data_IF_754886381717
#
_entry.id   IF_754886381717
#
_cell.length_a   1.000
_cell.length_b   1.000
_cell.length_c   1.000
_cell.angle_alpha   90.00
_cell.angle_beta   90.00
_cell.angle_gamma   90.00
#
_symmetry.space_group_name_H-M   'P 1'
#
loop_
_entity.id
_entity.type
_entity.pdbx_description
1 polymer ?
#
# COMPACT_ATOMS: atom_id res chain seq x y z
N UNK A 1 20.74 10.59 7.83
CA UNK A 1 20.04 11.29 7.20
C UNK A 1 18.58 11.21 7.51
N UNK A 2 17.78 12.16 7.80
CA UNK A 2 16.19 12.24 8.30
C UNK A 2 15.85 11.94 6.78
N UNK A 3 14.94 11.06 6.49
CA UNK A 3 14.10 10.71 5.61
C UNK A 3 13.24 11.76 5.92
N UNK A 4 13.56 13.24 4.93
CA UNK A 4 12.16 13.83 5.00
C UNK A 4 11.09 13.57 4.33
N UNK A 5 10.24 12.71 4.69
CA UNK A 5 8.85 12.16 4.24
C UNK A 5 8.24 13.39 3.22
N UNK A 6 8.63 13.05 1.93
CA UNK A 6 8.15 14.01 1.14
C UNK A 6 7.02 13.62 0.55
N UNK A 7 5.87 14.85 1.44
CA UNK A 7 4.64 15.24 0.81
C UNK A 7 3.63 14.82 0.44
N UNK A 8 3.08 13.81 -0.35
CA UNK A 8 2.67 13.47 -1.34
C UNK A 8 1.22 14.21 -2.21
N UNK A 9 0.40 14.32 -0.79
CA UNK A 9 -0.92 15.16 -1.15
C UNK A 9 -1.30 15.43 -0.04
N UNK A 10 -2.26 15.50 1.10
CA UNK A 10 -2.23 16.21 1.99
C UNK A 10 -1.99 14.90 3.46
N UNK A 11 -1.96 15.30 4.41
CA UNK A 11 -1.06 14.79 5.50
C UNK A 11 -2.19 12.99 5.79
N UNK A 12 -3.11 13.25 6.06
CA UNK A 12 -3.70 11.62 6.04
C UNK A 12 -3.59 11.13 4.61
N UNK A 13 -3.20 11.45 3.80
CA UNK A 13 -2.85 10.29 2.53
C UNK A 13 -1.70 10.13 2.25
N UNK A 14 -0.47 11.30 3.22
CA UNK A 14 0.37 10.78 3.33
C UNK A 14 0.43 9.45 4.36
N UNK A 15 -0.15 10.08 5.43
CA UNK A 15 0.00 9.06 6.36
C UNK A 15 -0.28 7.15 5.92
N UNK A 16 -1.31 7.12 5.07
CA UNK A 16 -1.80 6.24 4.21
C UNK A 16 -0.86 5.40 2.81
N UNK A 17 -0.06 6.61 2.61
CA UNK A 17 0.95 5.82 1.64
C UNK A 17 2.29 5.31 2.52
N UNK A 18 2.25 6.05 3.98
CA UNK A 18 3.62 5.51 5.17
C UNK A 18 3.01 4.17 5.70
N UNK A 19 1.77 3.70 5.42
CA UNK A 19 0.99 2.77 6.64
C UNK A 19 1.47 1.32 5.26
N UNK A 20 1.84 1.97 4.45
CA UNK A 20 1.79 0.11 3.53
C UNK A 20 2.46 -0.85 4.06
N UNK A 21 1.88 -1.88 4.21
CA UNK A 21 2.26 -3.42 4.86
C UNK A 21 1.91 -3.48 6.03
N UNK A 22 1.09 -2.20 6.69
CA UNK A 22 0.63 -2.45 7.74
C UNK A 22 -0.91 -2.64 7.92
N UNK A 23 -1.05 -3.40 9.17
CA UNK A 23 -2.60 -3.26 9.55
C UNK A 23 -3.58 -2.20 9.37
N UNK A 24 -5.01 -2.41 9.34
CA UNK A 24 -5.97 -1.37 8.11
C UNK A 24 -6.07 -1.17 7.62
N UNK A 25 -6.19 0.51 6.55
CA UNK A 25 -5.97 0.83 5.24
C UNK A 25 -4.70 1.47 5.05
N UNK A 26 -4.02 1.50 4.03
CA UNK A 26 -3.13 2.15 3.30
C UNK A 26 -3.20 1.91 1.83
N UNK A 27 -2.18 3.23 1.22
CA UNK A 27 -2.31 3.23 -0.72
C UNK A 27 -1.04 2.54 -0.56
N UNK A 28 -0.94 1.94 -1.64
CA UNK A 28 0.09 1.18 -2.15
C UNK A 28 -0.14 2.00 -3.64
N UNK A 29 1.46 1.89 -4.02
CA UNK A 29 1.50 2.58 -5.50
C UNK A 29 2.27 1.63 -6.14
N UNK A 30 1.27 1.55 -7.18
CA UNK A 30 2.00 0.30 -8.05
C UNK A 30 2.08 0.84 -10.06
N UNK A 31 2.76 -0.27 -11.07
CA UNK A 31 2.81 0.29 -12.10
C UNK A 31 4.01 0.68 -12.25
N UNK A 32 4.17 1.53 -13.75
CA UNK A 32 5.66 1.49 -13.86
C UNK A 32 5.52 3.84 -13.88
N UNK A 33 6.07 4.70 -14.23
CA UNK A 33 6.31 5.77 -13.98
C UNK A 33 5.51 6.23 -15.20
N UNK A 34 4.72 5.81 -15.98
CA UNK A 34 3.77 6.07 -17.48
C UNK A 34 2.47 5.57 -16.91
N UNK A 35 2.22 4.67 -16.27
CA UNK A 35 1.04 3.84 -15.89
C UNK A 35 0.89 3.84 -14.11
N UNK A 36 1.16 5.18 -13.00
CA UNK A 36 0.72 4.21 -11.96
C UNK A 36 -0.48 4.53 -11.11
N UNK A 37 -0.52 3.57 -10.94
CA UNK A 37 -1.90 2.83 -10.07
C UNK A 37 -1.84 2.66 -8.57
N UNK A 38 -2.55 3.73 -7.92
CA UNK A 38 -2.97 3.95 -6.96
C UNK A 38 -4.16 2.89 -6.06
N UNK A 39 -3.19 2.13 -5.32
CA UNK A 39 -4.91 1.19 -4.94
C UNK A 39 -4.91 1.36 -3.22
N UNK A 40 -5.61 1.53 -2.90
CA UNK A 40 -6.73 1.43 -1.37
C UNK A 40 -6.68 0.05 -0.98
N UNK A 41 -5.45 -0.68 0.17
CA UNK A 41 -5.74 -1.40 -0.03
C UNK A 41 -6.14 -1.73 1.63
N UNK A 42 -6.60 -2.74 2.16
CA UNK A 42 -7.20 -3.17 3.49
C UNK A 42 -6.19 -4.38 4.32
N UNK A 43 -5.70 -4.73 5.33
CA UNK A 43 -4.95 -5.39 5.70
C UNK A 43 -5.41 -5.82 7.59
N UNK A 44 -6.15 -7.16 7.49
CA UNK A 44 -6.57 -7.47 8.94
C UNK A 44 -4.92 -7.77 9.68
N UNK A 45 -3.75 -7.81 9.24
CA UNK A 45 -2.61 -8.22 9.82
C UNK A 45 -1.63 -7.44 9.22
N UNK A 46 -0.37 -6.72 9.98
CA UNK A 46 0.50 -6.40 9.15
C UNK A 46 1.54 -7.37 8.28
N UNK A 47 2.03 -7.06 7.59
CA UNK A 47 2.96 -7.93 6.52
C UNK A 47 3.73 -9.08 7.64
N UNK A 48 4.42 -8.81 9.05
CA UNK A 48 5.44 -9.80 10.07
C UNK A 48 4.58 -10.40 10.16
N UNK A 49 2.86 -9.89 11.07
CA UNK A 49 2.28 -11.28 11.52
C UNK A 49 1.85 -11.66 10.22
N UNK A 50 1.69 -11.63 9.25
CA UNK A 50 0.88 -12.72 7.94
C UNK A 50 2.26 -13.54 8.02
N UNK A 51 3.36 -13.79 7.96
CA UNK A 51 4.72 -14.04 7.76
C UNK A 51 4.50 -15.02 8.81
N UNK A 52 4.05 -14.80 10.00
CA UNK A 52 4.04 -15.56 11.31
C UNK A 52 2.91 -16.57 10.93
N UNK A 53 2.05 -16.20 10.27
CA UNK A 53 1.07 -17.10 10.44
C UNK A 53 0.90 -18.43 9.47
N UNK A 54 1.69 -17.73 7.91
CA UNK A 54 2.24 -18.95 7.51
C UNK A 54 3.49 -20.20 8.14
N UNK A 55 4.08 -20.28 9.24
CA UNK A 55 4.84 -20.62 9.62
C UNK A 55 3.90 -21.83 10.67
N UNK A 56 2.34 -21.63 10.82
CA UNK A 56 1.71 -22.17 11.82
C UNK A 56 1.14 -23.72 11.10
N UNK A 57 1.47 -25.12 11.83
CA UNK A 57 1.58 -26.30 11.57
C UNK A 57 0.08 -26.43 11.03
N UNK A 58 -0.01 -27.31 9.92
CA UNK A 58 -0.98 -28.16 9.09
C UNK A 58 -2.11 -28.44 9.89
N UNK A 59 -1.32 -28.61 11.11
CA UNK A 59 -2.17 -29.54 12.18
C UNK A 59 -3.04 -29.25 13.27
N UNK A 60 -3.14 -27.89 13.52
CA UNK A 60 -3.95 -27.32 14.21
C UNK A 60 -5.40 -27.03 13.50
N UNK A 61 -6.54 -28.11 14.29
CA UNK A 61 -7.94 -27.41 14.24
C UNK A 61 -8.54 -26.48 15.15
N UNK A 62 -8.19 -25.20 15.40
CA UNK A 62 -9.48 -24.72 14.50
C UNK A 62 -8.65 -24.36 12.65
N UNK A 63 -8.86 -23.90 11.80
CA UNK A 63 -8.39 -24.02 10.16
C UNK A 63 -7.37 -22.95 10.74
N UNK A 64 -6.48 -23.03 9.76
CA UNK A 64 -6.08 -22.02 9.95
C UNK A 64 -5.97 -20.84 9.49
N UNK A 65 -5.11 -19.60 10.50
CA UNK A 65 -5.56 -18.46 10.56
C UNK A 65 -5.35 -17.79 9.59
N UNK A 66 -6.45 -17.30 8.27
CA UNK A 66 -6.44 -16.85 6.90
C UNK A 66 -6.44 -15.15 6.91
N UNK A 67 -5.23 -14.82 6.46
CA UNK A 67 -5.37 -13.08 6.42
C UNK A 67 -5.97 -12.72 5.38
N UNK A 68 -7.00 -11.85 5.62
CA UNK A 68 -7.94 -10.89 4.51
C UNK A 68 -7.30 -9.82 3.79
N UNK A 69 -6.82 -9.39 3.02
CA UNK A 69 -6.22 -7.97 2.19
C UNK A 69 -7.39 -7.85 0.75
N UNK A 70 -7.72 -6.82 0.67
CA UNK A 70 -8.47 -6.07 -0.23
C UNK A 70 -7.56 -5.08 -1.23
N UNK A 71 -7.82 -4.90 -2.09
CA UNK A 71 -6.99 -3.88 -2.52
C UNK A 71 -8.28 -3.38 -3.83
N UNK A 72 -8.31 -2.55 -3.97
CA UNK A 72 -9.42 -1.45 -4.87
C UNK A 72 -8.44 -0.26 -5.44
N UNK A 73 -8.19 -0.10 -6.90
CA UNK A 73 -7.80 0.91 -7.68
C UNK A 73 -8.60 2.26 -6.89
N UNK A 74 -7.76 3.49 -7.19
CA UNK A 74 -8.80 4.77 -6.58
C UNK A 74 -8.29 5.82 -7.78
N UNK A 75 -8.83 6.79 -8.00
CA UNK A 75 -8.45 7.89 -8.89
C UNK A 75 -8.17 9.21 -8.54
N UNK A 76 -8.97 9.61 -7.28
CA UNK A 76 -8.53 10.54 -6.29
C UNK A 76 -8.16 10.35 -4.66
N UNK A 77 -8.06 11.32 -4.10
CA UNK A 77 -7.78 11.23 -2.51
C UNK A 77 -8.80 11.47 -2.02
N UNK A 78 -9.47 10.37 -1.41
CA UNK A 78 -10.61 10.09 -0.51
C UNK A 78 -10.42 11.08 0.78
N UNK A 79 -9.56 12.17 0.90
CA UNK A 79 -9.45 12.92 2.11
C UNK A 79 -9.66 14.46 1.65
N UNK A 80 -9.21 14.65 0.22
CA UNK A 80 -9.39 16.12 -0.70
C UNK A 80 -9.67 15.93 -1.64
N UNK A 81 -9.81 15.35 -2.37
CA UNK A 81 -10.30 14.56 -3.58
C UNK A 81 -9.85 15.27 -4.73
N UNK A 82 -8.29 15.41 -4.31
CA UNK A 82 -7.33 15.30 -5.48
C UNK A 82 -6.76 14.38 -6.54
N UNK A 83 -6.66 14.67 -7.55
CA UNK A 83 -6.77 13.90 -8.95
C UNK A 83 -5.58 13.07 -8.59
N UNK A 84 -5.24 11.75 -8.49
CA UNK A 84 -4.07 11.09 -8.32
C UNK A 84 -3.00 10.94 -9.41
N UNK A 85 -3.94 10.94 -10.62
CA UNK A 85 -2.86 11.35 -11.65
C UNK A 85 -2.64 12.39 -11.67
N UNK A 86 -2.57 13.22 -11.87
CA UNK A 86 -2.33 14.53 -11.72
C UNK A 86 -0.76 14.78 -10.52
N UNK A 87 -1.23 14.48 -9.27
CA UNK A 87 -0.29 14.05 -8.84
C UNK A 87 0.92 13.57 -8.96
N UNK A 88 0.61 12.23 -9.31
CA UNK A 88 1.61 11.19 -9.96
C UNK A 88 2.53 12.24 -10.78
N UNK A 89 1.81 12.78 -11.88
CA UNK A 89 2.33 13.07 -13.08
C UNK A 89 3.20 14.85 -12.63
N UNK A 90 2.92 15.39 -11.50
CA UNK A 90 3.71 16.59 -10.55
C UNK A 90 5.06 15.43 -10.29
N UNK A 91 5.23 14.21 -9.64
CA UNK A 91 6.14 13.83 -8.96
C UNK A 91 6.43 12.37 -9.30
N UNK A 92 7.20 12.37 -10.68
CA UNK A 92 7.53 11.40 -11.22
C UNK A 92 8.24 10.59 -10.92
N UNK A 93 9.11 11.20 -9.75
CA UNK A 93 10.38 10.55 -9.08
C UNK A 93 10.38 9.98 -7.94
N UNK A 94 9.13 10.15 -7.40
CA UNK A 94 8.74 9.93 -5.80
C UNK A 94 7.60 8.91 -6.54
N UNK A 95 7.03 8.97 -7.27
CA UNK A 95 6.35 7.98 -7.56
C UNK A 95 7.24 6.65 -8.23
N UNK A 96 8.09 7.09 -8.65
CA UNK A 96 9.49 5.45 -9.01
C UNK A 96 10.25 5.56 -7.62
N UNK A 97 10.53 5.83 -6.79
CA UNK A 97 10.26 5.62 -5.51
C UNK A 97 9.45 4.68 -4.84
N UNK A 98 8.22 5.43 -4.36
CA UNK A 98 7.02 4.59 -4.11
C UNK A 98 7.03 2.90 -4.31
N UNK A 99 6.90 3.22 -5.92
CA UNK A 99 6.73 2.13 -6.70
C UNK A 99 7.72 0.88 -6.27
N UNK A 100 8.98 1.22 -6.37
CA UNK A 100 9.92 0.28 -5.78
C UNK A 100 9.87 -0.34 -3.94
N UNK A 101 9.28 0.70 -3.19
CA UNK A 101 9.28 0.06 -2.13
C UNK A 101 7.84 -0.43 -2.27
N UNK A 102 6.81 0.02 -2.37
CA UNK A 102 5.54 -0.84 -2.71
C UNK A 102 5.54 -2.00 -3.28
N UNK A 103 6.20 -2.50 -3.96
CA UNK A 103 6.17 -3.75 -4.79
C UNK A 103 5.92 -4.76 -4.38
N UNK A 104 6.02 -5.17 -2.77
CA UNK A 104 6.03 -6.12 -2.27
C UNK A 104 5.03 -6.09 -1.61
N UNK A 105 4.22 -5.43 -1.74
CA UNK A 105 3.03 -5.18 -0.91
C UNK A 105 1.24 -5.00 -2.21
N UNK A 106 2.14 -5.20 -3.13
CA UNK A 106 0.81 -5.38 -4.42
C UNK A 106 0.33 -6.71 -4.51
N UNK A 107 -0.76 -6.83 -4.22
CA UNK A 107 -1.51 -8.19 -4.85
C UNK A 107 -1.71 -8.72 -6.14
N UNK A 108 -1.36 -7.57 -7.47
CA UNK A 108 -1.52 -7.67 -8.90
C UNK A 108 -0.22 -8.34 -8.93
N UNK A 109 0.63 -8.77 -8.49
CA UNK A 109 2.33 -9.30 -8.63
C UNK A 109 2.43 -10.87 -7.72
N UNK A 110 1.73 -11.02 -6.84
CA UNK A 110 1.57 -12.32 -6.76
C UNK A 110 0.61 -13.31 -6.48
#
# INVERSE_FOLDING_TARGET
MKNESVKICCDAFQWMIDSAGHSGFSIIVAGDISDVVFYLQARAYDENQENKLDNIPRTVDPPKPFCLKMQNVIQYCPFCGTSLKKIASNNSSKMELLIKLHMKYDLSMQ
#
